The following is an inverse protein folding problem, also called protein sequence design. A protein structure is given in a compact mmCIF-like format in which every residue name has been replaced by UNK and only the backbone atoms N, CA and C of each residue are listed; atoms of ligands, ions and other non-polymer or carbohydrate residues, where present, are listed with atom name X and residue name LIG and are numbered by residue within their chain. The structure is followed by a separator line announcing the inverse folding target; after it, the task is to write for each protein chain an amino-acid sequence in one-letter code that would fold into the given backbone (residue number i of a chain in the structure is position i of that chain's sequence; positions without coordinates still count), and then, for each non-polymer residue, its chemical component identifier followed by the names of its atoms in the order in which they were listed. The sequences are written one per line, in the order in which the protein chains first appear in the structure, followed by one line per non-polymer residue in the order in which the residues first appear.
data_IF_227939575452
#
_entry.id   IF_227939575452
#
_cell.length_a   1.000
_cell.length_b   1.000
_cell.length_c   1.000
_cell.angle_alpha   90.00
_cell.angle_beta   90.00
_cell.angle_gamma   90.00
#
_symmetry.space_group_name_H-M   'P 1'
#
loop_
_entity.id
_entity.type
_entity.pdbx_description
1 polymer ?
#
# COMPACT_ATOMS: atom_id res chain seq x y z
N UNK A 1 2.97 6.58 -30.55
CA UNK A 1 4.04 5.87 -29.78
C UNK A 1 4.22 6.53 -28.36
N UNK A 2 3.36 6.68 -27.43
CA UNK A 2 2.86 6.77 -26.02
C UNK A 2 3.68 6.04 -25.08
N UNK A 3 4.88 6.79 -24.92
CA UNK A 3 5.45 5.46 -23.52
C UNK A 3 4.75 5.59 -21.96
N UNK A 4 4.55 4.32 -21.97
CA UNK A 4 4.43 4.24 -20.53
C UNK A 4 4.82 5.01 -19.32
N UNK A 5 4.26 5.84 -18.67
CA UNK A 5 4.57 6.95 -17.70
C UNK A 5 4.87 5.75 -15.93
N UNK A 6 6.24 5.96 -15.57
CA UNK A 6 6.57 4.95 -14.82
C UNK A 6 5.94 5.30 -13.30
N UNK A 7 4.96 6.04 -13.30
CA UNK A 7 5.13 7.15 -11.81
C UNK A 7 3.43 6.80 -11.04
N UNK A 8 2.92 5.63 -11.64
CA UNK A 8 1.14 5.85 -11.14
C UNK A 8 1.54 4.62 -9.50
N UNK A 9 2.91 4.30 -9.17
CA UNK A 9 3.32 3.48 -7.95
C UNK A 9 4.49 4.25 -6.82
N UNK A 10 4.01 5.56 -6.52
CA UNK A 10 4.81 6.44 -6.03
C UNK A 10 4.02 6.45 -4.19
N UNK A 11 4.98 5.85 -3.55
CA UNK A 11 4.49 5.96 -2.17
C UNK A 11 3.76 7.44 -1.52
N UNK A 12 4.24 8.58 -2.49
CA UNK A 12 3.82 9.82 -1.25
C UNK A 12 2.92 10.68 -2.56
N UNK A 13 1.74 10.70 -1.94
CA UNK A 13 0.55 12.09 -1.80
C UNK A 13 0.99 12.52 -0.46
N UNK A 14 2.08 13.44 -0.44
CA UNK A 14 2.51 14.02 1.36
C UNK A 14 1.48 15.51 1.35
N UNK A 15 0.70 15.07 2.10
CA UNK A 15 0.23 16.08 2.51
C UNK A 15 1.16 17.06 3.48
N UNK A 16 0.77 18.13 3.35
CA UNK A 16 1.68 19.44 3.86
C UNK A 16 1.29 18.76 5.63
N UNK A 17 0.90 18.28 6.42
CA UNK A 17 0.55 18.22 7.98
C UNK A 17 0.91 17.09 8.03
N UNK A 18 1.39 16.68 8.89
CA UNK A 18 2.09 15.82 9.73
C UNK A 18 0.58 14.79 10.86
N UNK A 19 -0.49 13.81 9.94
CA UNK A 19 -0.97 13.68 11.24
C UNK A 19 -0.78 12.93 12.21
N UNK A 20 -1.32 13.00 13.89
CA UNK A 20 -1.02 12.28 15.20
C UNK A 20 -1.51 11.15 15.02
N UNK A 21 -2.07 10.61 14.50
CA UNK A 21 -2.67 9.41 13.96
C UNK A 21 -3.18 9.06 12.38
N UNK A 22 -2.50 8.21 12.07
CA UNK A 22 -2.63 6.99 10.79
C UNK A 22 -3.24 5.94 11.26
N UNK A 23 -4.11 5.88 10.25
CA UNK A 23 -4.62 4.32 10.03
C UNK A 23 -3.93 3.64 8.79
N UNK A 24 -3.99 2.61 8.59
CA UNK A 24 -3.03 1.66 8.00
C UNK A 24 -4.31 0.53 7.52
N UNK A 25 -5.06 0.18 6.57
CA UNK A 25 -5.45 -0.88 6.28
C UNK A 25 -4.86 -1.85 5.25
N UNK A 26 -5.24 -3.32 5.38
CA UNK A 26 -4.64 -4.05 4.52
C UNK A 26 -5.58 -4.81 3.90
N UNK A 27 -5.97 -4.81 2.63
CA UNK A 27 -7.07 -4.86 1.49
C UNK A 27 -6.47 -6.39 0.98
N UNK A 28 -7.02 -7.92 1.01
CA UNK A 28 -6.66 -8.69 0.16
C UNK A 28 -7.91 -9.42 -0.80
N UNK A 29 -7.93 -9.78 -1.67
CA UNK A 29 -8.70 -10.04 -2.80
C UNK A 29 -8.43 -11.51 -3.26
N UNK A 30 -9.46 -12.35 -3.49
CA UNK A 30 -9.59 -13.52 -3.80
C UNK A 30 -10.17 -13.62 -5.70
N UNK A 31 -9.33 -14.09 -6.45
CA UNK A 31 -9.48 -14.30 -7.81
C UNK A 31 -9.89 -15.39 -7.87
N UNK A 32 -11.08 -16.50 -7.36
CA UNK A 32 -11.07 -17.73 -7.18
C UNK A 32 -11.50 -18.60 -8.60
N UNK A 33 -11.82 -18.23 -9.88
CA UNK A 33 -11.78 -18.41 -11.21
C UNK A 33 -10.32 -18.65 -11.81
N UNK A 34 -9.63 -18.15 -11.96
CA UNK A 34 -8.02 -17.50 -12.10
C UNK A 34 -7.37 -17.72 -11.19
N UNK A 35 -7.37 -18.53 -10.21
CA UNK A 35 -6.09 -19.04 -8.86
C UNK A 35 -4.77 -17.71 -8.89
N UNK A 36 -5.57 -16.53 -8.56
CA UNK A 36 -5.17 -15.17 -8.62
C UNK A 36 -5.35 -14.76 -7.51
N UNK A 37 -4.48 -14.25 -6.60
CA UNK A 37 -4.87 -12.82 -5.74
C UNK A 37 -4.38 -11.75 -5.62
N UNK A 38 -4.92 -10.86 -4.86
CA UNK A 38 -4.23 -9.86 -5.04
C UNK A 38 -4.29 -8.83 -3.70
N UNK A 39 -3.30 -8.01 -2.83
CA UNK A 39 -3.26 -7.83 -2.01
C UNK A 39 -2.74 -5.71 -2.09
N UNK A 40 -3.44 -5.02 -1.05
CA UNK A 40 -3.35 -3.81 -1.25
C UNK A 40 -3.32 -3.14 0.29
N UNK A 41 -2.53 -2.16 0.38
CA UNK A 41 -2.04 -1.35 1.86
C UNK A 41 -2.37 -0.27 1.16
N UNK A 42 -3.36 0.63 2.09
CA UNK A 42 -4.08 1.99 2.31
C UNK A 42 -3.55 2.68 3.23
N UNK A 43 -2.66 3.91 3.35
CA UNK A 43 -2.61 4.62 4.79
C UNK A 43 -3.87 5.63 4.76
N UNK A 44 -4.56 5.67 5.64
CA UNK A 44 -5.36 7.12 5.68
C UNK A 44 -4.71 8.21 6.60
N UNK A 45 -5.13 9.93 6.69
CA UNK A 45 -5.08 10.28 7.99
C UNK A 45 -6.17 10.07 8.90
N UNK A 46 -5.78 10.45 9.97
CA UNK A 46 -6.70 10.31 11.40
C UNK A 46 -8.44 10.37 11.04
N UNK A 47 -9.05 11.02 10.16
CA UNK A 47 -10.47 11.30 9.71
C UNK A 47 -10.62 9.85 9.01
N UNK A 48 -10.01 9.48 8.48
CA UNK A 48 -10.30 8.63 7.57
C UNK A 48 -10.67 8.79 6.18
N UNK A 49 -10.14 10.39 5.74
CA UNK A 49 -11.11 11.01 4.64
C UNK A 49 -9.67 11.01 3.49
N UNK A 50 -9.20 11.01 4.13
CA UNK A 50 -7.45 11.29 3.08
C UNK A 50 -6.39 10.32 3.07
N UNK A 51 -6.77 9.71 1.91
CA UNK A 51 -5.65 8.62 1.50
C UNK A 51 -4.07 9.10 1.49
N UNK A 52 -3.15 8.76 2.51
CA UNK A 52 -2.03 9.22 2.38
C UNK A 52 -0.94 8.57 1.53
N UNK A 53 -1.31 7.39 1.35
CA UNK A 53 -0.20 6.42 0.44
C UNK A 53 -1.19 5.32 0.68
N UNK A 54 -0.64 4.33 -0.84
CA UNK A 54 -0.61 3.48 -1.36
C UNK A 54 0.22 2.45 -2.35
N UNK A 55 -0.16 1.58 -1.76
CA UNK A 55 0.75 0.16 -2.24
C UNK A 55 -0.35 -0.77 -2.82
N UNK A 56 -0.64 -1.70 -4.36
CA UNK A 56 -1.02 -2.54 -4.45
C UNK A 56 0.21 -3.52 -5.28
N UNK A 57 -0.21 -4.84 -5.12
CA UNK A 57 0.36 -6.03 -5.40
C UNK A 57 -1.10 -6.79 -6.14
N UNK A 58 -1.17 -6.44 -7.34
CA UNK A 58 -2.42 -7.18 -8.20
C UNK A 58 -1.73 -8.04 -9.21
N UNK A 59 -2.90 -9.67 -9.44
CA UNK A 59 -2.45 -10.89 -10.30
C UNK A 59 -1.22 -11.33 -9.17
N UNK A 60 -1.09 -11.77 -8.21
CA UNK A 60 -0.36 -13.03 -7.87
C UNK A 60 -0.92 -14.18 -7.65
N UNK A 61 -0.05 -15.62 -7.80
CA UNK A 61 -0.63 -16.51 -8.33
C UNK A 61 -1.21 -16.83 -6.29
N UNK A 62 -2.62 -17.54 -5.99
CA UNK A 62 -2.61 -18.33 -5.02
C UNK A 62 -1.39 -18.84 -4.23
N UNK A 63 -0.53 -19.85 -4.91
CA UNK A 63 0.82 -20.58 -4.29
C UNK A 63 1.33 -19.46 -3.85
N UNK A 64 1.64 -18.24 -3.99
CA UNK A 64 2.95 -16.81 -3.72
C UNK A 64 1.85 -16.21 -2.54
N UNK A 65 0.28 -16.80 -2.12
CA UNK A 65 0.12 -15.13 -1.29
C UNK A 65 0.91 -15.39 -0.09
N UNK A 66 1.01 -16.61 0.67
CA UNK A 66 1.81 -16.22 1.97
C UNK A 66 3.06 -15.21 1.68
N UNK A 67 3.83 -15.35 0.91
CA UNK A 67 5.33 -14.59 -0.09
C UNK A 67 4.32 -13.16 0.03
N UNK A 68 3.61 -12.69 -0.79
CA UNK A 68 3.14 -11.60 -1.22
C UNK A 68 2.86 -11.13 -0.09
N UNK A 69 1.67 -11.61 0.72
CA UNK A 69 1.29 -10.79 1.55
C UNK A 69 2.03 -10.41 2.83
N UNK A 70 3.11 -11.51 3.42
CA UNK A 70 4.03 -11.25 4.23
C UNK A 70 4.93 -9.72 3.58
N UNK A 71 5.57 -9.73 2.38
CA UNK A 71 5.90 -8.56 1.28
C UNK A 71 5.46 -7.22 1.70
N UNK A 72 4.01 -7.63 1.50
CA UNK A 72 3.07 -6.21 1.25
C UNK A 72 2.94 -5.73 3.02
N UNK A 73 3.14 -6.53 4.29
CA UNK A 73 2.94 -6.23 5.51
C UNK A 73 4.28 -5.81 5.83
N UNK A 74 5.59 -6.16 5.18
CA UNK A 74 6.92 -5.27 5.64
C UNK A 74 7.02 -4.28 4.74
N UNK A 75 6.19 -3.62 3.90
CA UNK A 75 6.62 -2.56 3.13
C UNK A 75 5.52 -1.61 3.88
N UNK A 76 4.14 -2.10 4.93
CA UNK A 76 3.78 -1.25 5.68
C UNK A 76 4.14 -0.87 6.62
N UNK A 77 5.09 -1.91 7.46
CA UNK A 77 6.11 -1.46 8.41
C UNK A 77 7.07 -0.48 8.20
N UNK A 78 7.76 -0.89 6.72
CA UNK A 78 8.50 0.73 6.67
C UNK A 78 7.74 2.08 6.41
N UNK A 79 6.76 1.97 5.95
CA UNK A 79 5.86 3.08 6.15
C UNK A 79 5.19 3.26 7.05
N UNK A 80 4.92 2.53 8.29
CA UNK A 80 4.66 3.43 9.34
C UNK A 80 5.76 3.72 10.03
N UNK A 81 7.34 3.20 10.20
CA UNK A 81 8.16 3.53 10.81
C UNK A 81 8.97 4.85 10.02
N UNK A 82 8.64 4.79 8.79
CA UNK A 82 8.91 6.53 8.05
C UNK A 82 8.35 7.47 9.37
N UNK A 83 6.91 7.35 9.07
CA UNK A 83 5.92 8.23 10.05
C UNK A 83 6.55 8.57 11.08
N UNK A 84 7.29 7.64 11.88
CA UNK A 84 7.27 7.77 13.53
C UNK A 84 8.95 7.98 13.63
N UNK A 85 9.58 8.67 12.17
CA UNK A 85 10.90 8.78 12.14
C UNK A 85 10.76 10.39 12.43
N UNK A 86 12.07 10.82 12.00
CA UNK A 86 12.04 12.66 11.91
C UNK A 86 11.87 12.93 10.84
N UNK A 87 10.92 13.68 10.82
CA UNK A 87 10.94 14.14 8.95
C UNK A 87 12.29 14.73 9.01
N UNK A 88 12.78 14.58 7.44
CA UNK A 88 14.02 15.06 6.74
C UNK A 88 13.73 16.58 6.79
#
# INVERSE_FOLDING_TARGET
MTTPNPSVNGWEQLSMLQPDVIEVILKVGIMHADNHCQAQIEVYDRSGEQLLAMQSRPHFRLEDADKEVTAILRDARKAILGFTGPFP
#
